data_IF_625968778388
#
_entry.id   IF_625968778388
#
_cell.length_a   1.000
_cell.length_b   1.000
_cell.length_c   1.000
_cell.angle_alpha   90.00
_cell.angle_beta   90.00
_cell.angle_gamma   90.00
#
_symmetry.space_group_name_H-M   'P 1'
#
loop_
_entity.id
_entity.type
_entity.pdbx_description
1 polymer ?
#
# COMPACT_ATOMS: atom_id res chain seq x y z
N UNK A 1 -25.52 -40.95 21.22
CA UNK A 1 -25.00 -40.50 19.92
C UNK A 1 -24.56 -39.16 20.35
N UNK A 2 -22.96 -39.25 20.10
CA UNK A 2 -22.45 -38.38 20.48
C UNK A 2 -22.69 -37.26 18.93
N UNK A 3 -22.37 -35.64 18.99
CA UNK A 3 -22.31 -35.16 17.94
C UNK A 3 -21.14 -35.44 16.91
N UNK A 4 -21.20 -36.22 16.00
CA UNK A 4 -19.72 -35.77 15.15
C UNK A 4 -19.13 -34.39 14.71
N UNK A 5 -17.92 -34.16 15.35
CA UNK A 5 -17.38 -33.63 15.23
C UNK A 5 -16.80 -32.90 13.90
N UNK A 6 -17.57 -31.92 12.99
CA UNK A 6 -17.11 -31.63 11.52
C UNK A 6 -15.52 -31.67 11.43
N UNK A 7 -14.92 -32.25 10.56
CA UNK A 7 -13.82 -32.28 10.05
C UNK A 7 -13.55 -30.92 9.86
N UNK A 8 -12.32 -30.16 10.80
CA UNK A 8 -11.58 -28.85 10.45
C UNK A 8 -11.01 -29.05 8.95
N UNK A 9 -11.73 -28.59 8.12
CA UNK A 9 -10.93 -28.48 6.64
C UNK A 9 -9.64 -27.77 7.36
N UNK A 10 -8.31 -28.27 6.35
CA UNK A 10 -7.35 -27.57 6.38
C UNK A 10 -7.58 -26.53 6.00
N UNK A 11 -7.10 -25.38 6.90
CA UNK A 11 -6.87 -24.24 6.98
C UNK A 11 -6.77 -23.35 5.69
N UNK A 12 -7.25 -23.60 4.24
CA UNK A 12 -7.05 -21.99 3.68
C UNK A 12 -6.80 -21.07 4.18
N UNK A 13 -5.59 -21.19 5.18
CA UNK A 13 -4.84 -19.66 5.77
C UNK A 13 -4.47 -19.27 4.19
N UNK A 14 -5.00 -18.49 3.38
CA UNK A 14 -4.17 -17.81 2.01
C UNK A 14 -3.90 -16.24 2.95
N UNK A 15 -3.58 -16.27 3.81
CA UNK A 15 -2.51 -15.29 4.59
C UNK A 15 -1.15 -15.42 4.08
N UNK A 16 -0.42 -13.93 3.85
CA UNK A 16 1.27 -14.52 4.19
C UNK A 16 1.40 -14.62 5.42
N UNK A 17 2.78 -15.97 5.64
CA UNK A 17 3.23 -16.43 6.57
C UNK A 17 4.01 -14.96 7.35
N UNK A 18 3.45 -14.44 7.95
CA UNK A 18 4.13 -13.05 8.74
C UNK A 18 5.89 -13.46 9.24
N UNK A 19 5.54 -14.57 9.96
CA UNK A 19 6.86 -15.08 10.53
C UNK A 19 7.84 -15.11 9.51
N UNK A 20 7.57 -16.26 8.51
CA UNK A 20 8.56 -16.29 7.33
C UNK A 20 9.11 -14.57 6.51
N UNK A 21 7.64 -13.58 6.77
CA UNK A 21 8.29 -12.62 6.31
C UNK A 21 9.01 -12.06 7.10
N UNK A 22 8.86 -11.97 8.37
CA UNK A 22 9.66 -11.58 9.91
C UNK A 22 11.57 -12.04 9.60
N UNK A 23 11.47 -13.11 8.97
CA UNK A 23 13.06 -13.49 8.76
C UNK A 23 12.99 -13.78 7.64
N UNK A 24 12.29 -13.28 6.64
CA UNK A 24 13.16 -13.38 5.04
C UNK A 24 14.25 -12.65 5.02
N UNK A 25 14.89 -12.78 4.06
CA UNK A 25 16.39 -12.01 3.73
C UNK A 25 15.93 -10.91 3.08
N UNK A 26 16.60 -9.77 3.28
CA UNK A 26 16.53 -8.63 1.74
C UNK A 26 15.79 -9.02 0.61
N UNK A 27 16.53 -9.55 0.35
CA UNK A 27 16.43 -10.12 -1.62
C UNK A 27 15.08 -11.33 -1.54
N UNK A 28 14.59 -11.87 -0.57
CA UNK A 28 13.67 -11.97 -0.91
C UNK A 28 12.54 -11.78 -0.59
N UNK A 29 12.24 -10.86 0.22
CA UNK A 29 11.72 -9.72 0.70
C UNK A 29 11.16 -8.57 -0.79
N UNK A 30 12.34 -8.33 -1.72
CA UNK A 30 12.35 -7.48 -2.60
C UNK A 30 11.98 -8.73 -3.93
N UNK A 31 11.76 -9.99 -4.09
CA UNK A 31 11.39 -10.50 -4.65
C UNK A 31 10.15 -10.79 -4.83
N UNK A 32 9.19 -11.14 -3.46
CA UNK A 32 8.17 -11.35 -2.87
C UNK A 32 7.74 -10.00 -3.59
N UNK A 33 8.31 -8.34 -3.01
CA UNK A 33 7.70 -7.07 -3.58
C UNK A 33 7.44 -6.82 -5.57
N UNK A 34 8.36 -7.42 -6.18
CA UNK A 34 8.19 -7.55 -7.17
C UNK A 34 7.04 -8.68 -8.08
N UNK A 35 7.22 -9.97 -7.42
CA UNK A 35 5.63 -10.65 -7.60
C UNK A 35 4.18 -10.41 -7.47
N UNK A 36 4.50 -9.37 -6.38
CA UNK A 36 3.11 -8.76 -5.79
C UNK A 36 2.90 -7.43 -6.90
N UNK A 37 3.93 -7.03 -7.36
CA UNK A 37 3.47 -5.97 -8.42
C UNK A 37 2.92 -5.98 -9.73
N UNK A 38 3.80 -8.25 -9.82
CA UNK A 38 3.41 -8.15 -11.39
C UNK A 38 1.83 -8.67 -11.10
N UNK A 39 1.44 -9.20 -9.90
CA UNK A 39 0.14 -10.04 -9.71
C UNK A 39 -0.67 -8.82 -9.62
N UNK A 40 -0.32 -7.74 -9.29
CA UNK A 40 -0.78 -6.48 -9.62
C UNK A 40 -1.73 -5.92 -10.73
N UNK A 41 -0.47 -6.26 -11.62
CA UNK A 41 -0.74 -6.02 -13.55
C UNK A 41 -1.48 -6.93 -13.45
N UNK A 42 -1.33 -8.20 -13.66
CA UNK A 42 -2.19 -9.39 -14.13
C UNK A 42 -3.41 -8.96 -13.89
N UNK A 43 -3.79 -8.63 -12.13
CA UNK A 43 -4.86 -8.64 -11.86
C UNK A 43 -5.97 -7.34 -12.48
N UNK A 44 -4.95 -5.84 -13.28
CA UNK A 44 -5.36 -4.90 -13.93
C UNK A 44 -5.83 -5.23 -15.00
N UNK A 45 -4.87 -6.13 -15.69
CA UNK A 45 -4.92 -6.84 -17.66
C UNK A 45 -6.50 -7.10 -17.48
N UNK A 46 -6.63 -8.27 -16.16
CA UNK A 46 -7.62 -8.82 -16.22
C UNK A 46 -9.11 -8.22 -15.99
N UNK A 47 -9.11 -7.28 -15.44
CA UNK A 47 -10.19 -5.88 -14.61
C UNK A 47 -10.26 -5.60 -15.74
N UNK A 48 -9.20 -4.68 -17.14
CA UNK A 48 -9.68 -4.03 -18.14
C UNK A 48 -10.49 -5.09 -19.05
N UNK A 49 -10.47 -6.14 -18.84
CA UNK A 49 -10.75 -7.10 -20.17
C UNK A 49 -12.47 -7.28 -20.12
N UNK A 50 -12.38 -7.11 -18.37
CA UNK A 50 -13.67 -7.44 -17.67
C UNK A 50 -14.37 -6.30 -18.01
N UNK A 51 -13.99 -4.88 -18.26
CA UNK A 51 -14.50 -3.92 -18.28
C UNK A 51 -15.02 -3.45 -20.02
N UNK A 52 -14.30 -3.79 -20.60
CA UNK A 52 -14.71 -4.33 -22.23
C UNK A 52 -15.48 -5.39 -22.09
N UNK A 53 -15.86 -6.26 -21.63
CA UNK A 53 -17.35 -6.93 -21.55
C UNK A 53 -18.55 -6.67 -20.95
N UNK A 54 -18.14 -5.70 -20.56
CA UNK A 54 -19.59 -5.24 -19.57
C UNK A 54 -19.65 -5.70 -18.60
N UNK A 55 -18.43 -6.43 -17.61
CA UNK A 55 -18.44 -6.83 -16.46
C UNK A 55 -18.17 -6.06 -15.42
N UNK A 56 -18.53 -4.96 -15.40
CA UNK A 56 -18.42 -3.69 -14.20
C UNK A 56 -17.99 -4.05 -12.74
N UNK A 57 -18.78 -4.85 -12.50
CA UNK A 57 -19.08 -4.93 -10.62
C UNK A 57 -17.61 -5.69 -10.61
N UNK A 58 -16.98 -7.29 -11.77
CA UNK A 58 -16.50 -8.02 -11.36
C UNK A 58 -14.54 -7.30 -12.14
N UNK A 59 -14.94 -6.34 -12.95
CA UNK A 59 -13.86 -5.31 -13.32
C UNK A 59 -13.21 -4.38 -12.17
N UNK A 60 -14.05 -3.56 -11.24
CA UNK A 60 -14.13 -3.25 -10.04
C UNK A 60 -13.23 -3.38 -8.88
N UNK A 61 -14.02 -4.72 -8.77
CA UNK A 61 -13.23 -5.78 -7.56
C UNK A 61 -11.82 -6.50 -7.74
N UNK A 62 -11.67 -6.50 -9.08
CA UNK A 62 -10.26 -7.06 -9.26
C UNK A 62 -9.43 -5.39 -9.39
N UNK A 63 -9.72 -4.56 -10.20
CA UNK A 63 -8.62 -3.22 -9.76
C UNK A 63 -8.31 -2.98 -8.52
N UNK A 64 -9.78 -3.07 -7.83
CA UNK A 64 -8.96 -2.72 -6.50
C UNK A 64 -8.30 -3.84 -5.52
N UNK A 65 -8.43 -4.77 -5.90
CA UNK A 65 -7.27 -6.07 -6.00
C UNK A 65 -6.12 -5.91 -6.33
N UNK A 66 -5.94 -5.54 -7.67
CA UNK A 66 -4.64 -5.01 -7.74
C UNK A 66 -3.58 -4.34 -7.11
N UNK A 67 -4.85 -2.90 -6.93
CA UNK A 67 -4.49 -1.71 -5.76
C UNK A 67 -3.90 -2.40 -4.51
N UNK A 68 -4.69 -3.35 -4.23
CA UNK A 68 -3.71 -3.93 -2.69
C UNK A 68 -2.73 -4.56 -3.11
N UNK A 69 -2.57 -5.23 -4.35
CA UNK A 69 -1.30 -6.24 -4.77
C UNK A 69 -0.10 -4.98 -4.87
N UNK A 70 -0.13 -3.91 -5.26
CA UNK A 70 0.86 -2.79 -5.25
C UNK A 70 1.25 -2.20 -3.96
N UNK A 71 0.15 -1.82 -2.93
CA UNK A 71 0.17 -1.58 -1.64
C UNK A 71 1.25 -2.40 -1.07
N UNK A 72 0.74 -4.12 -0.71
CA UNK A 72 1.37 -4.93 -0.60
C UNK A 72 3.15 -5.39 -0.72
N UNK A 73 3.51 -4.81 -2.32
CA UNK A 73 4.64 -4.52 -2.85
C UNK A 73 5.47 -3.55 -2.07
N UNK A 74 4.93 -2.07 -2.25
CA UNK A 74 4.99 -1.39 -1.03
C UNK A 74 5.63 -1.11 0.52
N UNK A 75 4.57 -2.18 1.21
CA UNK A 75 5.02 -2.84 2.42
C UNK A 75 6.32 -3.26 2.23
N UNK A 76 6.64 -4.61 1.33
CA UNK A 76 7.15 -5.51 1.43
C UNK A 76 9.09 -4.90 1.26
N UNK A 77 8.79 -3.61 0.25
CA UNK A 77 9.84 -2.94 -0.17
C UNK A 77 10.56 -1.95 1.11
N UNK A 78 9.67 -1.70 1.99
CA UNK A 78 9.91 -1.22 3.09
C UNK A 78 10.45 -1.59 4.09
N UNK A 79 9.88 -2.97 4.13
CA UNK A 79 10.38 -4.08 5.06
C UNK A 79 12.13 -4.46 4.70
N UNK A 80 12.48 -4.82 3.46
CA UNK A 80 13.35 -5.11 2.56
C UNK A 80 14.53 -3.91 3.16
N UNK A 81 14.30 -2.61 3.35
CA UNK A 81 15.13 -1.43 3.62
C UNK A 81 15.48 -1.51 4.78
N UNK A 82 14.60 -2.07 5.76
CA UNK A 82 14.70 -2.04 7.39
C UNK A 82 15.62 -2.96 7.78
N UNK A 83 17.03 -2.78 8.99
CA UNK A 83 17.73 -3.71 9.28
C UNK A 83 16.52 -4.68 9.95
N UNK A 84 17.28 -6.16 10.24
CA UNK A 84 16.87 -7.00 10.48
C UNK A 84 15.96 -7.13 11.94
N UNK A 85 16.60 -6.21 12.82
CA UNK A 85 16.39 -6.51 14.25
C UNK A 85 15.15 -5.37 14.52
N UNK A 86 14.72 -4.00 13.50
CA UNK A 86 13.37 -3.40 13.48
C UNK A 86 12.60 -3.92 12.82
N UNK A 87 12.79 -5.45 12.08
CA UNK A 87 12.04 -5.75 11.32
C UNK A 87 11.13 -7.25 11.97
N UNK A 88 11.72 -7.34 13.13
CA UNK A 88 11.52 -8.23 13.90
C UNK A 88 10.08 -7.59 14.45
N UNK A 89 10.33 -6.46 15.11
CA UNK A 89 9.50 -5.13 15.88
C UNK A 89 8.05 -4.93 14.99
N UNK A 90 8.51 -4.68 13.73
CA UNK A 90 7.47 -3.98 12.79
C UNK A 90 5.76 -4.97 12.54
N UNK A 91 4.99 -3.71 12.47
CA UNK A 91 3.79 -3.92 12.61
C UNK A 91 3.76 -4.89 11.31
N UNK A 92 3.88 -5.94 10.84
CA UNK A 92 4.12 -6.61 9.10
C UNK A 92 2.76 -6.65 8.88
N UNK A 93 1.77 -7.68 10.09
CA UNK A 93 0.14 -7.68 9.88
C UNK A 93 -0.10 -6.22 8.95
N UNK A 94 -0.13 -5.81 9.79
CA UNK A 94 -1.13 -4.01 9.39
C UNK A 94 -0.72 -3.71 8.15
N UNK A 95 0.67 -3.50 7.98
CA UNK A 95 0.83 -3.44 6.47
C UNK A 95 0.52 -4.04 5.23
N UNK A 96 0.66 -5.48 5.61
CA UNK A 96 0.55 -6.30 4.31
C UNK A 96 -1.02 -7.44 4.87
N UNK A 97 -1.62 -7.56 5.26
CA UNK A 97 -3.41 -7.69 5.56
C UNK A 97 -4.44 -6.77 5.56
N UNK A 98 -3.79 -5.36 5.94
CA UNK A 98 -4.72 -4.54 6.74
C UNK A 98 -5.15 -3.89 5.16
N UNK A 99 -6.38 -4.14 4.26
CA UNK A 99 -7.04 -3.38 3.00
C UNK A 99 -6.73 -1.72 3.12
N UNK A 100 -7.27 -0.93 4.11
CA UNK A 100 -7.44 -0.09 3.95
C UNK A 100 -5.51 0.80 3.66
N UNK A 101 -4.84 0.20 4.44
CA UNK A 101 -3.24 0.24 4.16
C UNK A 101 -2.43 -0.04 3.33
N UNK A 102 -3.25 -0.97 2.73
CA UNK A 102 -2.40 -1.38 1.03
C UNK A 102 -2.63 -0.39 0.17
N UNK A 103 -3.81 -0.18 0.03
CA UNK A 103 -4.83 0.48 -0.70
C UNK A 103 -4.15 1.79 -1.16
N UNK A 104 -4.08 3.15 0.24
CA UNK A 104 -3.53 3.72 0.86
C UNK A 104 -1.48 3.76 0.41
N UNK A 105 -0.93 2.72 0.75
CA UNK A 105 0.01 2.28 0.06
C UNK A 105 0.68 2.51 -1.54
N UNK A 106 -0.61 1.63 -2.45
CA UNK A 106 -0.87 1.58 -3.54
C UNK A 106 -0.84 2.96 -4.30
N UNK A 107 -1.62 3.67 -3.39
CA UNK A 107 -1.57 5.42 -4.46
C UNK A 107 -0.86 6.23 -4.20
N UNK A 108 -0.07 6.05 -2.36
CA UNK A 108 0.90 6.88 -2.44
C UNK A 108 2.24 6.47 -3.96
N UNK A 109 2.08 5.52 -4.17
CA UNK A 109 3.14 5.25 -5.38
C UNK A 109 2.36 6.34 -7.00
N UNK A 110 1.28 6.34 -6.62
CA UNK A 110 0.90 7.25 -8.19
C UNK A 110 0.99 8.72 -7.57
N UNK A 111 1.14 9.34 -6.44
CA UNK A 111 1.68 10.56 -6.03
C UNK A 111 2.99 11.01 -5.78
N UNK A 112 3.62 10.02 -5.86
CA UNK A 112 5.17 10.19 -5.66
C UNK A 112 6.00 10.06 -6.63
N UNK A 113 6.78 11.00 -7.24
CA UNK A 113 7.34 10.90 -8.23
C UNK A 113 8.59 9.64 -8.30
N UNK A 114 8.63 9.18 -9.09
CA UNK A 114 9.82 7.72 -8.83
C UNK A 114 11.01 8.30 -9.28
N UNK A 115 10.79 9.37 -10.27
CA UNK A 115 12.01 10.19 -10.69
C UNK A 115 13.25 10.53 -9.61
N UNK A 116 14.06 10.77 -10.16
CA UNK A 116 14.93 12.17 -9.69
C UNK A 116 14.11 13.50 -9.38
N UNK A 117 14.48 14.01 -8.17
CA UNK A 117 15.25 13.71 -7.24
C UNK A 117 14.62 12.96 -6.04
N UNK A 118 13.66 11.66 -6.57
CA UNK A 118 13.67 10.58 -5.84
C UNK A 118 12.11 10.69 -4.68
N UNK A 119 11.72 9.75 -4.50
CA UNK A 119 10.29 9.92 -3.66
C UNK A 119 10.41 10.67 -2.17
N UNK A 120 12.03 10.49 -1.59
CA UNK A 120 11.79 11.06 0.06
C UNK A 120 12.23 12.76 -0.36
N UNK A 121 13.01 13.23 -1.43
CA UNK A 121 12.89 14.18 -1.58
C UNK A 121 11.93 15.08 -2.34
N UNK A 122 11.06 14.41 -2.90
CA UNK A 122 9.08 15.11 -3.13
C UNK A 122 9.00 15.24 -1.65
N UNK A 123 8.68 14.29 -1.03
CA UNK A 123 8.13 14.13 0.18
C UNK A 123 8.29 15.33 1.17
N UNK A 124 9.73 15.58 1.11
CA UNK A 124 10.19 16.71 2.26
C UNK A 124 9.90 18.38 1.31
N UNK A 125 9.88 17.96 0.01
CA UNK A 125 9.28 19.43 -0.65
C UNK A 125 7.82 19.94 -0.71
N UNK A 126 6.80 18.79 -0.60
CA UNK A 126 6.08 18.87 -0.55
C UNK A 126 5.46 19.31 0.95
N UNK A 127 4.15 20.47 0.67
CA UNK A 127 3.77 21.55 2.05
C UNK A 127 3.08 20.79 2.72
N UNK A 128 3.40 20.17 4.49
CA UNK A 128 2.33 18.89 4.49
C UNK A 128 0.88 19.60 4.82
N UNK A 129 0.23 20.45 4.29
CA UNK A 129 -1.13 21.07 3.81
C UNK A 129 -1.67 19.97 2.38
N UNK A 130 -0.99 19.65 1.63
CA UNK A 130 -0.69 19.41 0.54
C UNK A 130 -0.76 18.02 0.52
N UNK A 131 0.19 17.27 1.83
CA UNK A 131 0.56 16.10 1.78
C UNK A 131 -0.49 15.38 2.51
N UNK A 132 -1.37 16.25 3.78
CA UNK A 132 -2.32 16.12 4.21
C UNK A 132 -3.81 15.54 2.98
N UNK A 133 -3.97 16.31 2.81
CA UNK A 133 -4.97 16.74 1.54
C UNK A 133 -5.02 15.19 0.83
N UNK A 134 -3.40 14.99 0.08
CA UNK A 134 -3.06 14.19 -0.58
C UNK A 134 -3.83 12.46 0.14
N UNK A 135 -3.69 12.21 1.55
CA UNK A 135 -3.79 11.46 2.83
C UNK A 135 -5.05 11.50 2.77
N UNK A 136 -5.97 11.97 2.94
CA UNK A 136 -7.03 12.49 3.35
C UNK A 136 -8.26 11.85 1.83
N UNK A 137 -7.44 12.29 0.85
CA UNK A 137 -7.97 11.76 -0.33
C UNK A 137 -8.07 10.41 -1.22
N UNK A 138 -6.85 9.34 -0.37
CA UNK A 138 -6.33 8.73 -0.35
C UNK A 138 -7.10 7.71 0.43
N UNK A 139 -7.30 8.26 1.75
CA UNK A 139 -8.32 7.36 2.92
C UNK A 139 -9.51 6.90 2.20
N UNK A 140 -10.23 8.10 2.06
CA UNK A 140 -11.81 8.42 1.57
C UNK A 140 -11.95 7.79 0.20
N UNK A 141 -10.94 7.75 -0.55
CA UNK A 141 -10.91 6.68 -1.70
C UNK A 141 -10.87 4.93 -1.41
N UNK A 142 -10.09 4.60 -0.44
CA UNK A 142 -9.68 3.35 0.10
C UNK A 142 -10.74 2.34 0.71
N UNK A 143 -11.52 3.29 1.52
CA UNK A 143 -13.13 3.55 2.11
C UNK A 143 -13.97 3.21 1.13
N UNK A 144 -14.28 3.80 0.20
CA UNK A 144 -14.83 3.34 -0.65
C UNK A 144 -14.80 2.12 -1.95
N UNK A 145 -13.51 1.65 -2.26
CA UNK A 145 -13.13 0.98 -3.16
C UNK A 145 -13.39 -0.58 -1.99
N UNK A 146 -12.63 -0.55 -0.74
CA UNK A 146 -13.19 -1.37 -0.38
C UNK A 146 -14.87 -1.71 0.22
N UNK A 147 -15.52 -0.92 0.09
CA UNK A 147 -16.85 -1.13 0.10
C UNK A 147 -17.23 -1.49 -1.26
N UNK A 148 -17.13 -0.85 -2.23
CA UNK A 148 -17.65 -1.49 -3.45
C UNK A 148 -17.00 -2.80 -4.54
N UNK A 149 -15.70 -3.05 -3.71
CA UNK A 149 -14.95 -4.59 -4.11
C UNK A 149 -15.66 -5.39 -3.56
N UNK A 150 -16.28 -5.14 -2.22
CA UNK A 150 -17.29 -6.52 -1.70
C UNK A 150 -18.65 -6.44 -2.52
N UNK A 151 -19.13 -5.28 -2.56
CA UNK A 151 -20.54 -5.28 -3.74
C UNK A 151 -19.91 -5.76 -5.05
N UNK A 152 -19.01 -5.71 -5.85
CA UNK A 152 -18.96 -6.08 -6.70
C UNK A 152 -18.76 -7.73 -6.82
N UNK A 153 -18.31 -7.99 -5.78
CA UNK A 153 -18.33 -9.71 -5.60
C UNK A 153 -18.91 -10.75 -4.97
N UNK A 154 -19.88 -10.02 -4.47
CA UNK A 154 -21.22 -10.74 -3.64
C UNK A 154 -22.49 -10.20 -3.65
N UNK A 155 -23.41 -11.12 -3.52
CA UNK A 155 -24.76 -10.26 -3.50
C UNK A 155 -25.37 -10.55 -1.56
N UNK A 156 -25.64 -9.31 -1.38
CA UNK A 156 -25.39 -9.24 0.32
C UNK A 156 -27.32 -9.06 0.42
N UNK A 157 -27.39 -9.62 1.58
CA UNK A 157 -29.24 -8.73 2.13
C UNK A 157 -29.30 -7.56 3.26
N UNK A 158 -29.82 -6.92 2.91
CA UNK A 158 -29.55 -5.66 3.71
C UNK A 158 -30.43 -5.82 4.68
N UNK A 159 -30.25 -5.17 5.85
CA UNK A 159 -30.81 -5.04 7.31
C UNK A 159 -32.72 -5.18 7.20
N UNK A 160 -32.79 -4.10 6.12
CA UNK A 160 -34.28 -3.76 5.28
C UNK A 160 -34.79 -5.18 4.63
N UNK A 161 -33.65 -5.85 4.65
CA UNK A 161 -34.19 -7.62 3.34
C UNK A 161 -33.96 -7.30 2.12
N UNK A 162 -33.43 -5.73 1.55
CA UNK A 162 -33.17 -5.38 0.24
C UNK A 162 -31.92 -6.54 -0.23
N UNK A 163 -31.98 -7.42 -0.86
CA UNK A 163 -30.87 -7.81 -1.75
C UNK A 163 -30.18 -6.81 -2.69
N UNK A 164 -29.04 -7.11 -2.38
CA UNK A 164 -28.43 -6.24 -3.22
C UNK A 164 -27.44 -6.88 -4.19
N UNK A 165 -27.30 -6.05 -5.47
CA UNK A 165 -26.83 -6.58 -6.49
C UNK A 165 -25.22 -6.53 -7.09
N UNK A 166 -24.41 -6.78 -7.59
CA UNK A 166 -23.20 -6.23 -7.46
C UNK A 166 -23.35 -6.12 -9.24
N UNK A 167 -24.32 -5.73 -9.99
CA UNK A 167 -24.83 -4.79 -11.01
C UNK A 167 -25.38 -3.20 -10.48
N UNK A 168 -25.14 -3.09 -9.52
CA UNK A 168 -25.28 -2.24 -9.26
C UNK A 168 -23.68 -0.62 -9.27
N UNK A 169 -22.62 -1.36 -9.35
CA UNK A 169 -21.77 -0.83 -10.18
C UNK A 169 -21.49 -0.16 -11.29
N UNK A 170 -21.47 0.92 -11.63
CA UNK A 170 -21.40 1.62 -13.13
C UNK A 170 -20.35 1.56 -13.71
N UNK A 171 -20.80 2.06 -15.11
CA UNK A 171 -19.20 1.73 -16.25
C UNK A 171 -18.35 3.01 -15.42
N UNK A 172 -18.93 4.45 -15.05
CA UNK A 172 -18.30 5.67 -14.89
C UNK A 172 -17.21 4.97 -13.38
N UNK A 173 -17.76 4.48 -12.33
CA UNK A 173 -16.94 4.13 -10.91
C UNK A 173 -15.56 2.67 -11.47
N UNK A 174 -16.42 2.32 -12.59
CA UNK A 174 -15.17 0.79 -12.73
C UNK A 174 -14.05 1.81 -13.57
N UNK A 175 -14.29 3.01 -14.62
CA UNK A 175 -13.31 3.39 -15.12
C UNK A 175 -12.57 4.34 -14.55
N UNK A 176 -12.99 5.15 -13.56
CA UNK A 176 -12.08 5.74 -12.16
C UNK A 176 -11.32 5.08 -11.13
N UNK A 177 -11.52 3.63 -11.55
CA UNK A 177 -11.03 3.33 -10.24
C UNK A 177 -9.64 2.48 -11.13
N UNK A 178 -10.30 1.64 -12.50
CA UNK A 178 -9.06 1.65 -13.47
C UNK A 178 -8.13 2.65 -13.94
N UNK A 179 -8.27 3.58 -13.99
CA UNK A 179 -7.77 4.96 -14.25
C UNK A 179 -6.65 5.23 -13.38
N UNK A 180 -7.45 4.69 -12.24
CA UNK A 180 -6.52 5.07 -10.98
C UNK A 180 -5.06 3.82 -10.83
N UNK A 181 -5.52 2.86 -10.77
CA UNK A 181 -4.66 1.89 -10.58
C UNK A 181 -3.46 1.92 -11.79
N UNK A 182 -4.51 2.26 -13.09
CA UNK A 182 -2.93 2.73 -14.13
C UNK A 182 -2.07 3.21 -13.91
N UNK A 183 -2.75 4.29 -13.24
CA UNK A 183 -1.34 5.77 -12.85
C UNK A 183 -0.30 4.64 -11.61
N UNK A 184 -0.87 4.17 -10.43
CA UNK A 184 -0.28 3.38 -9.97
C UNK A 184 0.56 2.14 -10.27
N UNK A 185 0.16 1.43 -11.41
CA UNK A 185 0.69 0.35 -11.79
C UNK A 185 2.38 0.98 -12.96
N UNK A 186 1.41 2.17 -13.61
CA UNK A 186 3.08 2.55 -14.03
C UNK A 186 3.90 3.68 -12.97
N UNK A 187 4.06 3.65 -11.81
CA UNK A 187 4.52 4.19 -10.86
C UNK A 187 5.58 3.01 -10.65
N UNK A 188 4.93 1.76 -10.27
CA UNK A 188 5.15 0.53 -9.84
C UNK A 188 6.40 -0.08 -10.82
N UNK A 189 5.93 0.01 -12.21
CA UNK A 189 6.61 -0.25 -13.24
C UNK A 189 8.13 0.53 -13.11
N UNK A 190 7.97 1.98 -13.20
CA UNK A 190 9.09 2.84 -13.00
C UNK A 190 10.42 2.34 -11.93
N UNK A 191 9.35 1.92 -10.51
CA UNK A 191 10.26 1.48 -9.58
C UNK A 191 10.84 0.00 -10.04
N UNK A 192 10.60 -0.99 -10.55
CA UNK A 192 11.16 -2.38 -11.07
C UNK A 192 11.91 -2.42 -12.43
N UNK A 193 11.92 -0.94 -12.73
CA UNK A 193 12.52 -1.31 -14.38
C UNK A 193 13.85 -0.15 -13.96
N UNK A 194 13.99 0.79 -12.82
CA UNK A 194 15.01 1.69 -12.69
C UNK A 194 16.04 1.10 -12.20
N UNK A 195 16.22 -0.05 -11.65
CA UNK A 195 17.39 -0.81 -11.27
C UNK A 195 17.24 -0.42 -9.60
N UNK A 196 16.29 0.31 -9.39
CA UNK A 196 16.32 0.57 -8.08
C UNK A 196 16.22 -0.86 -7.19
N UNK A 197 14.80 -2.01 -7.56
CA UNK A 197 15.58 -3.46 -6.94
C UNK A 197 16.63 -3.59 -6.49
N UNK A 198 17.54 -3.66 -7.33
CA UNK A 198 18.92 -3.82 -7.12
C UNK A 198 19.55 -2.96 -6.07
N UNK A 199 19.29 -1.65 -6.33
CA UNK A 199 19.55 -0.95 -4.64
C UNK A 199 19.43 -1.05 -3.25
N UNK A 200 17.39 -1.66 -3.68
CA UNK A 200 17.24 -1.62 -2.40
C UNK A 200 17.82 -2.85 -1.82
N UNK A 201 18.86 -3.98 -2.31
CA UNK A 201 19.46 -5.10 -1.81
C UNK A 201 20.28 -4.65 -0.56
N UNK A 202 21.45 -3.01 -1.54
CA UNK A 202 22.06 -2.68 -0.32
C UNK A 202 21.72 -0.80 -0.33
N UNK A 203 20.45 -0.62 0.29
CA UNK A 203 19.96 0.86 0.53
C UNK A 203 20.88 1.25 1.10
N UNK A 204 20.96 2.76 0.60
CA UNK A 204 21.69 3.69 1.35
C UNK A 204 21.03 4.43 2.64
N UNK A 205 21.85 4.93 3.68
CA UNK A 205 21.81 5.10 5.09
C UNK A 205 20.30 5.83 5.27
N UNK A 206 20.50 7.16 4.29
CA UNK A 206 18.33 7.43 4.15
C UNK A 206 17.61 6.62 3.76
N UNK A 207 17.38 5.84 3.38
CA UNK A 207 16.31 5.25 3.32
C UNK A 207 16.18 3.79 4.17
N UNK A 208 16.89 3.71 4.64
CA UNK A 208 16.99 3.19 6.28
C UNK A 208 16.51 4.02 7.34
N UNK A 209 16.91 5.22 7.25
CA UNK A 209 16.47 6.17 8.50
C UNK A 209 14.65 6.33 7.73
N UNK A 210 14.70 6.58 6.81
CA UNK A 210 12.82 6.56 6.29
C UNK A 210 12.48 5.90 6.18
N UNK A 211 12.67 4.01 6.19
CA UNK A 211 12.09 3.02 6.53
C UNK A 211 11.61 3.05 8.54
N UNK A 212 12.63 3.29 8.67
CA UNK A 212 12.46 3.32 10.69
C UNK A 212 11.39 4.06 11.02
N UNK A 213 11.24 5.48 10.64
CA UNK A 213 10.39 6.54 10.99
C UNK A 213 9.20 5.79 10.69
N UNK A 214 8.85 5.22 9.04
CA UNK A 214 7.65 5.28 9.04
C UNK A 214 6.86 3.90 9.74
N UNK A 215 8.44 3.10 10.06
CA UNK A 215 7.53 1.73 11.48
C UNK A 215 7.47 2.02 12.41
N UNK A 216 8.00 3.13 13.07
CA UNK A 216 7.78 4.20 13.85
C UNK A 216 6.02 4.32 14.07
N UNK A 217 5.93 5.37 13.16
CA UNK A 217 4.71 5.85 12.45
C UNK A 217 3.23 4.48 12.72
N UNK A 218 3.52 3.22 11.85
CA UNK A 218 2.81 2.51 11.93
C UNK A 218 2.88 1.53 13.04
N UNK A 219 3.53 1.81 14.19
CA UNK A 219 3.57 0.76 15.37
C UNK A 219 2.35 1.65 16.48
N UNK A 220 1.80 0.58 16.45
CA UNK A 220 0.50 0.88 17.70
C UNK A 220 -0.34 -0.81 17.78
N UNK A 221 -1.61 -0.66 18.63
CA UNK A 221 -2.02 -2.03 19.28
C UNK A 221 -2.19 -2.88 17.55
N UNK A 222 -2.09 -4.19 17.37
CA UNK A 222 -1.71 -4.72 16.06
C UNK A 222 -2.74 -5.42 15.64
N UNK A 223 -3.50 -5.02 16.52
CA UNK A 223 -5.36 -5.23 16.37
C UNK A 223 -6.32 -4.58 15.42
N UNK A 224 -5.83 -3.29 15.05
CA UNK A 224 -6.21 -2.08 14.79
C UNK A 224 -6.40 -1.97 13.11
N UNK A 225 -7.41 -2.17 12.31
CA UNK A 225 -7.23 -1.96 11.12
C UNK A 225 -8.66 -1.79 10.88
N UNK A 226 -8.90 -0.43 11.82
CA UNK A 226 -10.38 0.34 11.57
C UNK A 226 -9.93 1.48 10.41
N UNK A 227 -10.88 1.59 9.47
CA UNK A 227 -10.46 2.36 8.09
C UNK A 227 -10.04 3.83 8.68
N UNK A 228 -10.45 4.28 9.90
CA UNK A 228 -10.34 6.06 9.98
C UNK A 228 -8.73 6.04 10.97
N UNK A 229 -8.21 5.15 10.72
CA UNK A 229 -6.46 5.16 11.42
C UNK A 229 -5.92 5.45 10.02
N UNK A 230 -5.92 4.92 9.02
CA UNK A 230 -5.39 4.77 7.97
C UNK A 230 -4.35 6.08 7.43
N UNK A 231 -4.97 7.02 7.55
CA UNK A 231 -5.05 8.17 7.33
C UNK A 231 -3.86 8.81 8.65
N UNK A 232 -4.47 8.79 9.29
CA UNK A 232 -3.98 9.54 10.96
C UNK A 232 -2.84 8.72 11.11
N UNK A 233 -2.13 7.28 10.58
CA UNK A 233 -1.28 6.89 10.66
C UNK A 233 -0.26 7.29 9.44
N UNK A 234 -0.78 7.74 8.82
CA UNK A 234 -0.24 7.92 7.64
C UNK A 234 0.48 9.53 7.59
N UNK A 235 -0.43 9.91 7.79
CA UNK A 235 0.01 11.52 8.14
C UNK A 235 1.01 11.43 9.72
N UNK A 236 0.76 10.98 10.34
CA UNK A 236 2.21 11.24 11.48
C UNK A 236 3.25 10.30 10.92
N UNK A 237 2.94 9.19 10.24
CA UNK A 237 4.58 8.91 9.44
C UNK A 237 5.11 9.96 8.89
N UNK A 238 4.16 10.67 7.72
CA UNK A 238 5.19 11.58 7.06
C UNK A 238 5.42 13.02 7.75
N UNK A 239 4.35 13.46 8.60
CA UNK A 239 5.17 14.49 9.37
C UNK A 239 6.27 14.36 10.48
N UNK A 240 6.32 12.85 11.30
CA UNK A 240 7.85 12.49 11.70
C UNK A 240 9.42 11.99 10.89
N UNK A 241 8.42 12.09 9.69
CA UNK A 241 10.04 11.65 8.41
C UNK A 241 9.83 13.67 8.22
N UNK A 242 9.09 14.60 7.37
CA UNK A 242 9.54 15.71 7.85
C UNK A 242 10.56 16.42 8.54
N UNK A 243 10.40 15.86 9.73
CA UNK A 243 10.84 16.64 11.17
C UNK A 243 12.37 15.66 11.10
N UNK A 244 12.08 14.77 11.01
CA UNK A 244 13.48 13.99 10.45
C UNK A 244 14.32 14.55 9.30
N UNK A 245 14.03 14.31 8.17
CA UNK A 245 14.60 15.04 7.04
C UNK A 245 14.78 16.77 7.42
N UNK A 246 14.13 17.60 8.24
CA UNK A 246 14.58 18.80 8.47
C UNK A 246 15.48 18.63 9.49
N UNK A 247 15.53 17.84 10.64
CA UNK A 247 16.57 17.86 11.69
C UNK A 247 18.27 17.24 10.89
N UNK A 248 18.32 16.89 9.78
CA UNK A 248 19.07 16.04 9.13
C UNK A 248 20.07 16.93 7.82
N UNK A 249 19.55 18.04 7.80
CA UNK A 249 19.85 18.88 7.05
C UNK A 249 21.37 19.78 7.28
N UNK A 250 22.37 19.77 6.96
CA UNK A 250 23.74 20.17 7.08
C UNK A 250 23.55 22.04 7.17
N UNK A 251 23.38 22.54 8.52
CA UNK A 251 23.58 23.83 8.87
C UNK A 251 24.35 24.33 8.01
N UNK A 252 23.83 25.14 6.65
CA UNK A 252 24.01 26.19 5.63
C UNK A 252 25.19 26.78 6.33
N UNK A 253 26.30 26.53 5.68
CA UNK A 253 27.60 27.65 6.18
C UNK A 253 27.51 28.81 5.99
N UNK A 254 27.49 29.57 7.28
CA UNK A 254 27.42 31.09 7.11
C UNK A 254 28.43 31.48 6.33
N UNK A 255 27.78 32.12 5.33
CA UNK A 255 28.84 32.57 4.20
C UNK A 255 29.77 33.81 4.82
N UNK A 256 30.91 34.04 3.93
CA UNK A 256 31.98 34.52 4.61
C UNK A 256 31.56 35.98 4.51
N UNK A 257 31.85 36.12 6.05
CA UNK A 257 31.36 38.32 6.04
C UNK A 257 32.50 38.85 5.56
N UNK A 258 31.67 39.68 4.64
CA UNK A 258 32.71 40.96 3.87
C UNK A 258 33.00 41.68 4.85
N UNK A 259 34.15 41.82 4.62
CA UNK A 259 34.81 43.08 5.97
C UNK A 259 34.59 44.24 5.32
#
# INVERSE_FOLDING_TARGET
MAPGGRPKLPGYAGGMDLKAVKEASRRELVACAVAAAQNGRDLLDDAELLSDSDRHPRAYSLAVLALEEYGKAVGLLTLAVMPENLRAQAPVRRMLECHPIKQVGGLLLAVLPVSEPGPAASLSAMPLTELTRVLETADAFAQDADRLKLRGLYVDMQRDARIRQPSEITEAEVSDEIGCVRQVALSARMLCDSGMVDRLADPPAEAIEVAEVLVGAFSGPEDYCAPDTAAALALKAVSELKDHLAASKPATPAGPRHP
#
